data_IF_443573482209
#
_entry.id   IF_443573482209
#
_cell.length_a   1.000
_cell.length_b   1.000
_cell.length_c   1.000
_cell.angle_alpha   90.00
_cell.angle_beta   90.00
_cell.angle_gamma   90.00
#
_symmetry.space_group_name_H-M   'P 1'
#
loop_
_entity.id
_entity.type
_entity.pdbx_description
1 polymer ?
#
# COMPACT_ATOMS: atom_id res chain seq x y z
N UNK A 1 -10.55 13.38 -10.83
CA UNK A 1 -10.21 12.60 -11.75
C UNK A 1 -11.51 11.87 -12.14
N UNK A 2 -12.02 12.14 -13.48
CA UNK A 2 -13.20 11.41 -13.72
C UNK A 2 -12.53 9.94 -14.00
N UNK A 3 -13.51 9.32 -13.47
CA UNK A 3 -13.50 7.16 -13.35
C UNK A 3 -13.56 6.91 -15.12
N UNK A 4 -12.82 6.00 -15.52
CA UNK A 4 -12.84 5.30 -17.09
C UNK A 4 -14.19 4.10 -16.89
N UNK A 5 -14.18 4.36 -18.19
CA UNK A 5 -15.58 3.47 -18.53
C UNK A 5 -14.67 2.27 -19.42
N UNK A 6 -15.39 1.12 -19.12
CA UNK A 6 -14.95 -0.39 -19.53
C UNK A 6 -14.23 0.06 -21.46
N UNK A 7 -15.89 0.59 -21.69
CA UNK A 7 -15.54 0.47 -23.53
C UNK A 7 -14.68 1.32 -23.46
N UNK A 8 -13.82 2.06 -22.77
CA UNK A 8 -12.54 2.65 -23.43
C UNK A 8 -11.71 2.18 -22.91
N UNK A 9 -11.23 1.30 -22.25
CA UNK A 9 -10.08 0.42 -22.01
C UNK A 9 -9.64 -0.39 -23.09
N UNK A 10 -8.45 -0.34 -23.11
CA UNK A 10 -7.84 -1.07 -24.56
C UNK A 10 -6.87 -2.55 -23.75
N UNK A 11 -6.56 -3.45 -24.08
CA UNK A 11 -5.66 -4.44 -23.93
C UNK A 11 -4.63 -4.21 -23.70
N UNK A 12 -3.55 -4.28 -22.59
CA UNK A 12 -2.77 -3.65 -22.58
C UNK A 12 -1.95 -2.35 -22.25
N UNK A 13 -2.98 -1.26 -22.00
CA UNK A 13 -3.42 -0.38 -21.72
C UNK A 13 -2.59 -0.43 -20.27
N UNK A 14 -1.75 1.50 -19.88
CA UNK A 14 -1.14 1.10 -18.50
C UNK A 14 -2.71 2.04 -17.38
N UNK A 15 -2.74 1.73 -16.28
CA UNK A 15 -2.81 2.41 -15.38
C UNK A 15 -2.46 3.39 -15.27
N UNK A 16 -3.08 4.65 -14.84
CA UNK A 16 -2.63 6.35 -14.46
C UNK A 16 -1.45 5.22 -12.84
N UNK A 17 -0.10 6.08 -12.89
CA UNK A 17 0.33 5.85 -11.72
C UNK A 17 0.34 6.55 -10.41
N UNK A 18 0.24 5.88 -9.22
CA UNK A 18 0.03 6.93 -8.23
C UNK A 18 1.03 6.52 -7.48
N UNK A 19 1.61 7.38 -6.98
CA UNK A 19 2.95 8.09 -6.33
C UNK A 19 2.55 8.19 -4.69
N UNK A 20 3.23 7.52 -3.56
CA UNK A 20 2.78 7.90 -2.26
C UNK A 20 4.25 7.45 -1.48
N UNK A 21 4.59 8.74 -1.00
CA UNK A 21 5.37 8.96 0.27
C UNK A 21 6.27 9.92 0.34
N UNK A 22 7.16 10.16 0.46
CA UNK A 22 8.29 8.78 1.37
C UNK A 22 7.27 8.09 3.15
N UNK A 23 7.07 7.36 2.95
CA UNK A 23 6.50 6.49 3.74
C UNK A 23 6.97 7.12 5.29
N UNK A 24 6.08 7.30 6.04
CA UNK A 24 7.05 8.06 7.46
C UNK A 24 6.45 7.06 8.38
N UNK A 25 7.28 6.98 9.39
CA UNK A 25 6.94 6.22 10.95
C UNK A 25 5.77 6.33 11.04
N UNK A 26 5.23 7.36 11.16
CA UNK A 26 4.06 8.01 12.07
C UNK A 26 2.86 7.71 11.07
N UNK A 27 2.60 7.30 9.62
CA UNK A 27 1.76 6.47 8.42
C UNK A 27 1.82 5.26 9.58
N UNK A 28 2.49 4.14 9.44
CA UNK A 28 2.45 2.70 10.08
C UNK A 28 1.77 3.37 11.66
N UNK A 29 2.30 4.39 12.31
CA UNK A 29 1.70 4.31 13.87
C UNK A 29 -0.06 4.78 13.71
N UNK A 30 -0.28 5.05 12.39
CA UNK A 30 -1.62 5.80 12.55
C UNK A 30 -2.44 4.71 12.21
N UNK A 31 -1.82 3.44 11.05
CA UNK A 31 -2.36 2.38 10.71
C UNK A 31 -2.42 1.46 11.61
N UNK A 32 -1.37 1.43 11.94
CA UNK A 32 -2.03 0.18 13.60
C UNK A 32 -3.13 0.60 14.27
N UNK A 33 -2.97 1.81 15.10
CA UNK A 33 -3.92 2.85 15.01
C UNK A 33 -5.10 2.06 14.78
N UNK A 34 -5.81 2.62 13.59
CA UNK A 34 -6.87 1.97 12.44
C UNK A 34 -7.38 0.65 12.23
N UNK A 35 -6.18 0.08 12.41
CA UNK A 35 -6.41 -1.54 11.63
C UNK A 35 -6.49 -2.39 13.21
N UNK A 36 -5.88 -2.41 14.57
CA UNK A 36 -5.59 -3.01 15.28
C UNK A 36 -4.50 -4.06 15.15
N UNK A 37 -3.23 -3.43 14.42
CA UNK A 37 -2.25 -4.29 13.44
C UNK A 37 -1.68 -3.61 14.68
N UNK A 38 -0.86 -3.77 15.94
CA UNK A 38 0.03 -3.23 16.96
C UNK A 38 1.43 -4.09 17.26
N UNK A 39 1.65 -5.17 15.73
CA UNK A 39 2.52 -6.02 16.27
C UNK A 39 3.92 -4.97 16.03
N UNK A 40 4.88 -5.38 17.19
CA UNK A 40 6.12 -4.43 17.36
C UNK A 40 7.02 -3.94 15.73
N UNK A 41 7.10 -5.17 14.71
CA UNK A 41 7.85 -4.76 13.84
C UNK A 41 7.79 -3.57 12.92
N UNK A 42 6.43 -3.19 13.28
CA UNK A 42 6.23 -2.15 12.44
C UNK A 42 6.23 -0.59 13.05
N UNK A 43 6.42 -0.63 14.58
CA UNK A 43 6.48 0.81 15.45
C UNK A 43 7.80 0.39 16.28
N UNK A 44 9.00 -0.42 16.73
CA UNK A 44 9.84 -0.46 17.71
C UNK A 44 10.75 -1.02 16.66
N UNK A 45 11.66 -0.45 16.49
CA UNK A 45 13.00 -0.04 15.43
C UNK A 45 13.96 -1.84 16.20
N UNK A 46 13.73 -1.71 17.67
CA UNK A 46 15.16 -2.53 18.41
C UNK A 46 14.50 -3.89 18.09
N UNK A 47 13.03 -3.99 18.60
CA UNK A 47 12.10 -4.84 18.20
C UNK A 47 12.70 -5.56 16.99
N UNK A 48 11.98 -5.20 15.67
CA UNK A 48 12.29 -5.43 13.89
C UNK A 48 13.83 -5.52 13.89
N UNK A 49 14.42 -5.54 14.63
CA UNK A 49 15.50 -5.40 14.04
C UNK A 49 16.39 -6.90 15.01
N UNK A 50 16.00 -6.96 16.17
CA UNK A 50 16.15 -8.52 16.76
C UNK A 50 15.19 -9.45 16.21
N UNK A 51 13.95 -9.25 15.64
CA UNK A 51 13.52 -10.22 14.34
C UNK A 51 14.06 -10.03 13.52
N UNK A 52 15.41 -9.87 13.24
CA UNK A 52 16.69 -9.75 11.96
C UNK A 52 15.83 -9.01 10.46
N UNK A 53 15.20 -7.69 10.73
CA UNK A 53 14.51 -6.94 9.95
C UNK A 53 15.31 -5.49 9.85
N UNK A 54 15.57 -5.17 8.93
CA UNK A 54 16.44 -4.16 8.77
C UNK A 54 15.80 -2.09 9.66
N UNK A 55 14.81 -2.86 9.80
CA UNK A 55 14.14 -1.80 10.82
C UNK A 55 12.68 -1.77 11.04
N UNK A 56 12.38 -1.11 11.45
CA UNK A 56 10.34 -0.96 10.87
C UNK A 56 9.81 -1.39 9.98
N UNK A 57 8.86 -1.81 9.42
CA UNK A 57 8.75 -2.17 7.79
C UNK A 57 7.11 -2.22 7.95
N UNK A 58 6.75 -1.67 7.05
CA UNK A 58 5.38 -1.56 6.63
C UNK A 58 4.47 -2.27 6.81
N UNK A 59 3.29 -2.55 7.24
CA UNK A 59 2.37 -3.29 7.35
C UNK A 59 1.78 -3.62 5.70
N UNK A 60 1.62 -5.38 5.35
CA UNK A 60 1.78 -5.52 4.07
C UNK A 60 0.00 -4.99 3.66
N UNK A 61 -0.48 -5.11 4.70
CA UNK A 61 -1.83 -4.65 4.53
C UNK A 61 -1.94 -2.85 4.13
N UNK A 62 -1.47 -2.68 4.48
CA UNK A 62 -1.33 -1.15 4.31
C UNK A 62 -1.06 -0.63 2.41
N UNK A 63 0.25 -1.44 2.16
CA UNK A 63 0.39 -1.15 0.94
C UNK A 63 -0.84 -1.32 0.12
N UNK A 64 -1.21 -2.64 0.65
CA UNK A 64 -2.36 -3.32 0.05
C UNK A 64 -3.21 -2.07 -0.44
N UNK A 65 -3.59 -1.43 0.68
CA UNK A 65 -4.63 -0.57 0.72
C UNK A 65 -4.17 0.75 -0.48
N UNK A 66 -3.07 0.99 0.21
CA UNK A 66 -2.50 2.14 -0.75
C UNK A 66 -2.35 1.70 -2.28
N UNK A 67 -2.27 0.71 -2.73
CA UNK A 67 -2.55 0.13 -3.96
C UNK A 67 -4.11 0.09 -4.52
N UNK A 68 -4.60 -0.18 -3.46
CA UNK A 68 -6.33 -0.07 -3.89
C UNK A 68 -6.91 1.58 -4.40
N UNK A 69 -5.85 2.59 -3.64
CA UNK A 69 -6.44 3.47 -4.29
C UNK A 69 -5.98 3.80 -5.51
N UNK A 70 -5.16 3.38 -6.34
CA UNK A 70 -4.92 3.22 -7.46
C UNK A 70 -6.23 2.95 -8.14
N UNK A 71 -6.56 1.73 -7.98
CA UNK A 71 -7.77 1.08 -8.65
C UNK A 71 -8.83 2.18 -8.59
N UNK A 72 -9.35 2.28 -7.00
CA UNK A 72 -10.76 3.21 -7.04
C UNK A 72 -10.51 4.52 -7.47
N UNK A 73 -9.14 5.04 -7.82
CA UNK A 73 -8.91 6.32 -8.51
C UNK A 73 -9.13 6.11 -9.97
N UNK A 74 -9.00 5.01 -10.42
CA UNK A 74 -9.35 4.87 -11.70
C UNK A 74 -10.71 4.27 -12.28
N UNK A 75 -10.84 3.55 -11.63
CA UNK A 75 -12.36 2.90 -11.50
C UNK A 75 -13.12 3.33 -11.04
N UNK A 76 -14.94 3.09 -11.05
CA UNK A 76 -15.57 2.84 -9.47
C UNK A 76 -15.36 1.66 -9.42
N UNK A 77 -15.49 1.86 -7.45
CA UNK A 77 -15.06 0.99 -6.71
C UNK A 77 -16.73 -0.95 -6.95
N UNK A 78 -17.87 -0.45 -7.45
CA UNK A 78 -18.84 -0.80 -7.70
C UNK A 78 -18.26 -2.27 -8.98
N UNK A 79 -16.92 -1.29 -9.79
CA UNK A 79 -16.58 -2.38 -11.09
C UNK A 79 -15.73 -2.99 -10.98
N UNK A 80 -15.22 -3.39 -9.53
CA UNK A 80 -14.10 -4.10 -9.27
C UNK A 80 -14.68 -5.32 -8.83
N UNK A 81 -14.52 -6.51 -9.43
CA UNK A 81 -14.77 -7.87 -8.84
C UNK A 81 -13.74 -8.21 -8.28
N UNK A 82 -12.51 -8.33 -8.50
CA UNK A 82 -11.75 -9.34 -7.82
C UNK A 82 -10.85 -8.04 -7.55
N UNK A 83 -9.64 -8.28 -6.05
CA UNK A 83 -8.53 -7.66 -5.61
C UNK A 83 -7.36 -8.79 -4.93
N UNK A 84 -6.43 -8.40 -5.41
CA UNK A 84 -5.76 -9.13 -4.54
C UNK A 84 -4.88 -8.75 -5.01
N UNK A 85 -3.52 -9.37 -3.88
CA UNK A 85 -2.38 -9.06 -4.33
C UNK A 85 -1.03 -10.16 -3.95
N UNK A 86 -0.06 -10.29 -4.31
CA UNK A 86 1.00 -10.72 -3.50
C UNK A 86 2.74 -10.50 -3.10
N UNK A 87 2.60 -10.09 -1.83
CA UNK A 87 3.63 -9.61 -0.93
C UNK A 87 4.89 -10.13 -1.38
N UNK A 88 5.90 -9.66 -2.19
CA UNK A 88 7.26 -10.25 -2.35
C UNK A 88 7.96 -9.66 -1.86
N UNK A 89 8.33 -8.70 -1.33
CA UNK A 89 9.10 -7.99 -0.35
C UNK A 89 8.75 -6.99 0.71
N UNK A 90 9.60 -6.26 1.33
CA UNK A 90 9.56 -5.27 2.65
C UNK A 90 9.24 -3.79 1.78
N UNK A 91 8.45 -2.86 2.88
CA UNK A 91 8.61 -1.61 2.42
C UNK A 91 8.72 -1.18 4.11
N UNK A 92 9.75 -0.18 3.36
CA UNK A 92 10.22 0.58 4.56
C UNK A 92 9.95 2.25 5.37
N UNK A 93 10.18 2.47 6.07
CA UNK A 93 9.90 4.10 6.39
C UNK A 93 10.84 4.72 5.65
N UNK A 94 10.79 5.89 4.80
CA UNK A 94 11.71 7.05 3.99
C UNK A 94 11.57 6.25 2.32
N UNK A 95 11.06 5.21 2.33
CA UNK A 95 10.90 4.84 0.92
C UNK A 95 9.73 5.68 -0.11
N UNK A 96 9.78 5.74 -1.23
CA UNK A 96 8.35 5.98 -2.11
C UNK A 96 8.02 4.80 -2.68
N UNK A 97 6.53 4.89 -2.84
CA UNK A 97 5.96 4.07 -3.59
C UNK A 97 5.17 4.25 -4.25
N UNK A 98 5.52 3.61 -5.57
CA UNK A 98 4.89 3.93 -7.11
C UNK A 98 4.17 2.21 -7.28
N UNK A 99 2.88 2.87 -7.95
CA UNK A 99 2.01 1.98 -7.86
C UNK A 99 1.65 2.06 -9.35
#
# INVERSE_FOLDING_TARGET
MAKIQFAAVNEGQDIPELRVGPIKQMDLVRYAGASGDFNPIHNDTEFAKSAGLPGTIAHGMYIMALMGRLVTDWVQPNQVKYYGVKFKGMSLPGETMVF
#
